data_IF_971936445348
#
_entry.id   IF_971936445348
#
_cell.length_a   1.000
_cell.length_b   1.000
_cell.length_c   1.000
_cell.angle_alpha   90.00
_cell.angle_beta   90.00
_cell.angle_gamma   90.00
#
_symmetry.space_group_name_H-M   'P 1'
#
loop_
_entity.id
_entity.type
_entity.pdbx_description
1 polymer ?
#
# COMPACT_ATOMS: atom_id res chain seq x y z
N UNK A 1 -3.90 2.34 -4.00
CA UNK A 1 -2.43 3.05 -3.84
C UNK A 1 -2.67 4.58 -3.67
N UNK A 2 -2.23 5.43 -4.97
CA UNK A 2 -2.86 6.40 -4.72
C UNK A 2 -3.37 7.89 -4.25
N UNK A 3 -4.59 6.98 -4.57
CA UNK A 3 -5.52 8.01 -3.88
C UNK A 3 -5.16 8.05 -2.31
N UNK A 4 -4.80 7.38 -1.89
CA UNK A 4 -4.30 7.35 -0.40
C UNK A 4 -3.58 8.17 0.11
N UNK A 5 -2.38 7.69 -1.21
CA UNK A 5 -0.98 8.97 -0.90
C UNK A 5 -1.38 10.36 -1.24
N UNK A 6 -2.43 10.90 -2.05
CA UNK A 6 -2.35 11.86 -2.29
C UNK A 6 -3.08 12.69 -1.23
N UNK A 7 -4.10 11.87 -0.53
CA UNK A 7 -5.29 12.39 0.35
C UNK A 7 -3.81 12.34 2.27
N UNK A 8 -3.27 11.89 2.10
CA UNK A 8 -2.09 11.94 3.56
C UNK A 8 -1.36 13.52 3.08
N UNK A 9 -0.75 13.21 1.84
CA UNK A 9 -0.27 14.85 1.39
C UNK A 9 -0.54 16.05 1.88
N UNK A 10 -2.11 15.71 1.02
CA UNK A 10 -2.78 17.18 1.26
C UNK A 10 -3.13 17.31 2.62
N UNK A 11 -2.93 15.93 3.64
CA UNK A 11 -3.35 16.38 5.31
C UNK A 11 -1.77 16.46 6.11
N UNK A 12 -0.70 16.67 5.51
CA UNK A 12 0.01 17.35 6.26
C UNK A 12 0.91 16.34 6.60
N UNK A 13 1.00 15.04 6.12
CA UNK A 13 1.38 13.84 6.20
C UNK A 13 2.22 13.57 5.14
N UNK A 14 3.80 12.89 5.81
CA UNK A 14 4.66 12.59 4.75
C UNK A 14 4.45 10.96 4.88
N UNK A 15 4.79 10.50 3.41
CA UNK A 15 4.89 9.35 3.05
C UNK A 15 6.06 8.95 3.58
N UNK A 16 6.54 7.89 4.28
CA UNK A 16 7.80 7.69 4.61
C UNK A 16 7.80 6.31 3.90
N UNK A 17 6.79 5.17 3.63
CA UNK A 17 6.86 4.21 2.96
C UNK A 17 5.60 3.53 3.06
N UNK A 18 5.78 2.50 1.81
CA UNK A 18 4.47 1.51 1.75
C UNK A 18 5.20 0.04 1.57
N UNK A 19 3.79 -0.95 2.28
CA UNK A 19 3.95 -2.03 2.24
C UNK A 19 2.52 -2.66 1.78
N UNK A 20 2.82 -4.03 2.07
CA UNK A 20 1.51 -5.13 1.69
C UNK A 20 1.40 -6.07 2.61
N UNK A 21 0.29 -6.57 3.81
CA UNK A 21 -0.21 -7.36 4.46
C UNK A 21 0.59 -8.62 4.12
N UNK A 22 1.03 -9.17 4.55
CA UNK A 22 1.92 -10.66 4.37
C UNK A 22 0.39 -11.65 4.17
N UNK A 23 -0.88 -11.39 5.23
CA UNK A 23 -1.48 -12.24 4.49
C UNK A 23 -3.02 -10.93 3.98
N UNK A 24 -3.91 -12.09 3.09
CA UNK A 24 -5.12 -11.47 3.06
C UNK A 24 -5.96 -10.92 3.77
N UNK A 25 -6.47 -10.09 3.86
CA UNK A 25 -8.30 -9.98 5.09
C UNK A 25 -9.00 -10.58 4.89
N UNK A 26 -9.99 -11.09 5.70
CA UNK A 26 -10.86 -11.93 5.89
C UNK A 26 -11.66 -12.01 3.84
N UNK A 27 -12.39 -11.10 3.64
CA UNK A 27 -12.49 -11.61 2.74
C UNK A 27 -11.51 -11.99 0.91
N UNK A 28 -10.22 -12.32 1.73
CA UNK A 28 -9.35 -12.49 0.32
C UNK A 28 -8.39 -11.34 -0.04
N UNK A 29 -8.88 -10.01 0.22
CA UNK A 29 -8.54 -8.85 -0.34
C UNK A 29 -6.69 -8.61 0.20
N UNK A 30 -6.21 -8.08 -0.92
CA UNK A 30 -4.54 -7.65 -0.50
C UNK A 30 -4.82 -6.20 0.27
N UNK A 31 -4.29 -6.74 1.60
CA UNK A 31 -3.95 -5.03 2.73
C UNK A 31 -2.90 -4.45 2.20
N UNK A 32 -3.22 -2.91 1.77
CA UNK A 32 -1.23 -2.16 2.18
C UNK A 32 -1.26 -1.24 3.44
N UNK A 33 0.06 -1.47 3.67
CA UNK A 33 0.54 -0.16 5.09
C UNK A 33 1.36 0.30 4.45
N UNK A 34 0.66 1.52 4.75
CA UNK A 34 1.15 3.32 4.90
C UNK A 34 2.41 3.57 6.09
N UNK A 35 3.72 3.69 6.03
CA UNK A 35 4.05 4.27 7.11
C UNK A 35 3.83 5.82 6.65
N UNK A 36 3.40 6.23 7.67
CA UNK A 36 3.38 8.00 7.51
C UNK A 36 4.02 8.82 8.85
N UNK A 37 4.23 9.67 8.65
CA UNK A 37 5.01 10.96 9.75
C UNK A 37 4.36 11.95 9.58
N UNK A 38 3.51 12.74 10.59
CA UNK A 38 2.90 13.61 10.54
C UNK A 38 4.14 15.36 10.85
N UNK A 39 3.93 16.09 9.40
CA UNK A 39 4.49 16.77 8.88
C UNK A 39 4.76 17.22 7.64
N UNK A 40 4.84 18.01 7.36
CA UNK A 40 5.00 18.73 5.46
C UNK A 40 6.86 18.25 5.22
N UNK A 41 7.43 17.24 5.78
CA UNK A 41 8.62 16.71 5.28
C UNK A 41 8.38 16.08 3.84
N UNK A 42 9.83 16.18 3.43
CA UNK A 42 9.23 15.49 1.75
C UNK A 42 9.62 14.10 1.85
N UNK A 43 8.92 13.23 2.34
CA UNK A 43 8.52 11.81 2.17
C UNK A 43 7.36 11.57 1.33
N UNK A 44 8.28 11.05 0.18
CA UNK A 44 6.78 10.59 -0.49
C UNK A 44 7.18 9.37 -1.13
N UNK A 45 6.61 8.69 -1.40
CA UNK A 45 6.69 7.16 -2.43
C UNK A 45 6.87 6.85 -3.72
N UNK A 46 7.59 7.46 -4.46
CA UNK A 46 7.04 7.02 -6.07
C UNK A 46 5.94 6.23 -6.49
N UNK A 47 5.09 7.01 -7.27
CA UNK A 47 4.06 6.44 -8.08
C UNK A 47 4.76 4.71 -8.65
N UNK A 48 6.00 4.53 -9.18
CA UNK A 48 6.40 3.59 -9.67
C UNK A 48 6.98 2.51 -8.34
N UNK A 49 7.55 2.81 -7.36
CA UNK A 49 7.20 2.10 -6.14
C UNK A 49 5.94 1.23 -5.64
N UNK A 50 4.90 2.41 -6.24
CA UNK A 50 3.62 1.69 -5.22
C UNK A 50 3.09 0.84 -6.08
N UNK A 51 3.58 0.45 -8.13
CA UNK A 51 3.20 -0.18 -8.69
C UNK A 51 4.14 -1.16 -8.55
N UNK A 52 4.82 -1.28 -8.33
CA UNK A 52 5.74 -2.25 -8.11
C UNK A 52 5.90 -3.00 -7.07
N UNK A 53 5.24 -2.46 -5.94
CA UNK A 53 4.69 -3.71 -4.68
C UNK A 53 3.37 -3.33 -5.01
N UNK A 54 1.82 -3.02 -5.85
CA UNK A 54 1.07 -4.06 -5.88
C UNK A 54 0.99 -5.39 -6.66
N UNK A 55 2.21 -5.12 -8.10
CA UNK A 55 2.96 -6.24 -8.77
C UNK A 55 3.43 -7.63 -7.69
N UNK A 56 3.96 -6.99 -7.23
CA UNK A 56 4.56 -7.65 -5.78
C UNK A 56 3.72 -9.00 -5.10
N UNK A 57 2.85 -8.02 -4.45
CA UNK A 57 1.69 -8.48 -3.83
C UNK A 57 0.73 -9.51 -4.49
N UNK A 58 0.93 -9.04 -5.77
CA UNK A 58 -0.39 -10.34 -6.58
C UNK A 58 0.49 -11.50 -7.04
N UNK A 59 1.42 -11.23 -7.02
CA UNK A 59 2.56 -12.39 -6.96
C UNK A 59 3.15 -13.38 -6.28
N UNK A 60 2.82 -12.54 -4.63
CA UNK A 60 3.32 -13.30 -3.23
C UNK A 60 2.15 -13.54 -2.96
N UNK A 61 0.88 -13.27 -3.00
CA UNK A 61 -0.42 -13.84 -2.24
C UNK A 61 -0.93 -14.41 -3.81
N UNK A 62 -1.36 -15.68 -4.16
CA UNK A 62 -2.20 -16.17 -4.80
C UNK A 62 -3.61 -15.66 -4.27
N UNK A 63 -4.57 -15.74 -5.45
CA UNK A 63 -5.77 -15.82 -5.32
C UNK A 63 -6.55 -16.74 -4.16
N UNK A 64 -7.50 -16.70 -3.51
CA UNK A 64 -7.79 -18.16 -2.81
C UNK A 64 -8.93 -18.73 -3.40
N UNK A 65 -8.05 -20.06 -4.10
CA UNK A 65 -9.36 -21.31 -4.75
C UNK A 65 -10.11 -21.18 -4.24
N UNK A 66 -11.60 -21.35 -4.57
CA UNK A 66 -12.45 -21.51 -3.79
C UNK A 66 -12.50 -22.70 -4.03
N UNK A 67 -12.16 -23.70 -2.92
CA UNK A 67 -12.87 -25.09 -2.67
C UNK A 67 -13.78 -25.22 -2.66
N UNK A 68 -14.42 -26.02 -4.20
CA UNK A 68 -15.80 -26.50 -4.44
C UNK A 68 -16.05 -27.78 -3.72
#
# INVERSE_FOLDING_TARGET
LRAVKGYALENGFALCGAGFSPIRGPEGNIEYLYWLRKGEDRGDVPDTALRQLAEASHQALPSRQKRR
#
